data_IF_994019396051
#
_entry.id   IF_994019396051
#
_cell.length_a   1.000
_cell.length_b   1.000
_cell.length_c   1.000
_cell.angle_alpha   90.00
_cell.angle_beta   90.00
_cell.angle_gamma   90.00
#
_symmetry.space_group_name_H-M   'P 1'
#
loop_
_entity.id
_entity.type
_entity.pdbx_description
1 polymer ?
#
# COMPACT_ATOMS: atom_id res chain seq x y z
N UNK A 1 41.40 -29.03 38.98
CA UNK A 1 41.78 -28.23 38.03
C UNK A 1 40.81 -28.08 36.64
N UNK A 2 39.51 -27.72 37.36
CA UNK A 2 38.37 -27.75 36.27
C UNK A 2 37.25 -26.20 36.80
N UNK A 3 37.95 -25.55 35.90
CA UNK A 3 36.60 -24.25 35.51
C UNK A 3 37.48 -24.00 34.25
N UNK A 4 36.62 -23.94 32.96
CA UNK A 4 36.29 -22.49 32.22
C UNK A 4 35.61 -22.96 30.67
N UNK A 5 34.85 -22.22 30.58
CA UNK A 5 34.08 -22.04 29.07
C UNK A 5 32.97 -22.70 28.76
N UNK A 6 31.77 -22.12 29.07
CA UNK A 6 30.48 -21.77 28.55
C UNK A 6 30.58 -20.65 27.72
N UNK A 7 31.19 -20.42 26.68
CA UNK A 7 30.63 -19.74 25.73
C UNK A 7 29.42 -19.86 24.81
N UNK A 8 28.50 -19.09 25.31
CA UNK A 8 27.13 -19.19 24.51
C UNK A 8 27.68 -18.02 23.29
N UNK A 9 28.06 -18.60 22.00
CA UNK A 9 27.89 -17.94 20.89
C UNK A 9 26.65 -17.27 20.68
N UNK A 10 26.18 -16.05 20.55
CA UNK A 10 25.24 -15.39 20.13
C UNK A 10 25.17 -15.18 18.94
N UNK A 11 25.11 -15.68 17.90
CA UNK A 11 25.37 -15.21 16.79
C UNK A 11 23.58 -14.58 16.36
N UNK A 12 23.39 -13.36 16.61
CA UNK A 12 22.66 -12.28 16.15
C UNK A 12 22.86 -11.83 15.12
N UNK A 13 22.53 -12.90 13.85
CA UNK A 13 22.11 -12.45 12.57
C UNK A 13 20.79 -11.20 12.24
N UNK A 14 20.91 -10.30 12.53
CA UNK A 14 20.30 -9.50 12.23
C UNK A 14 19.94 -9.15 10.59
N UNK A 15 19.56 -9.64 9.70
CA UNK A 15 19.36 -9.07 8.43
C UNK A 15 17.70 -8.25 8.90
N UNK A 16 17.71 -7.17 9.52
CA UNK A 16 16.59 -6.17 8.84
C UNK A 16 16.71 -5.35 7.55
N UNK A 17 15.91 -6.36 6.91
CA UNK A 17 15.61 -5.31 5.27
C UNK A 17 14.28 -4.42 6.08
N UNK A 18 14.26 -3.24 6.75
CA UNK A 18 13.55 -2.55 7.03
C UNK A 18 12.39 -2.22 5.64
N UNK A 19 11.50 -2.63 6.12
CA UNK A 19 10.47 -2.06 5.23
C UNK A 19 10.30 -0.61 5.49
N UNK A 20 10.35 -0.01 4.18
CA UNK A 20 9.99 1.36 4.31
C UNK A 20 8.53 1.75 3.66
N UNK A 21 7.83 2.43 4.73
CA UNK A 21 6.30 2.68 4.15
C UNK A 21 7.00 4.08 3.65
N UNK A 22 6.64 4.48 2.31
CA UNK A 22 7.15 5.06 1.23
C UNK A 22 5.46 6.27 1.10
N UNK A 23 5.57 6.89 1.53
CA UNK A 23 4.19 8.00 1.14
C UNK A 23 4.44 8.94 0.03
N UNK A 24 2.98 8.67 -0.69
CA UNK A 24 3.42 10.02 -2.31
C UNK A 24 1.55 10.74 -1.62
N UNK A 25 2.10 11.90 -2.35
CA UNK A 25 0.51 12.92 -2.77
C UNK A 25 0.36 12.56 -4.44
N UNK A 26 -0.85 12.50 -4.06
CA UNK A 26 -1.59 12.75 -6.06
C UNK A 26 -2.51 13.95 -5.83
N UNK A 27 -3.52 13.98 -4.37
CA UNK A 27 -4.30 15.53 -5.32
C UNK A 27 -4.64 15.59 -6.47
N UNK A 28 -5.43 14.49 -7.41
CA UNK A 28 -5.93 14.93 -8.20
C UNK A 28 -7.82 14.94 -8.34
N UNK A 29 -8.77 14.99 -8.86
CA UNK A 29 -9.99 15.09 -8.70
C UNK A 29 -10.50 14.99 -10.41
N UNK A 30 -11.19 13.65 -10.73
CA UNK A 30 -12.00 13.47 -12.37
C UNK A 30 -13.34 13.34 -11.81
N UNK A 31 -13.99 14.20 -12.83
CA UNK A 31 -15.30 14.19 -13.17
C UNK A 31 -15.96 13.59 -14.29
N UNK A 32 -16.95 12.66 -14.59
CA UNK A 32 -17.30 12.54 -15.97
C UNK A 32 -18.54 12.24 -15.55
N UNK A 33 -19.38 11.98 -17.47
CA UNK A 33 -20.82 12.44 -17.02
C UNK A 33 -21.25 13.87 -17.04
N UNK A 34 -21.86 13.83 -18.68
CA UNK A 34 -22.22 15.23 -19.38
C UNK A 34 -21.13 16.21 -19.50
N UNK A 35 -20.15 16.04 -19.11
CA UNK A 35 -18.64 16.34 -19.73
C UNK A 35 -17.87 16.18 -20.54
N UNK A 36 -17.08 17.19 -21.54
CA UNK A 36 -16.37 16.75 -22.47
C UNK A 36 -14.82 15.13 -22.31
N UNK A 37 -15.04 14.74 -23.14
CA UNK A 37 -13.86 13.50 -22.95
C UNK A 37 -12.72 13.79 -22.36
N UNK A 38 -12.34 13.52 -21.30
CA UNK A 38 -11.09 13.93 -20.46
C UNK A 38 -10.00 12.59 -20.78
N UNK A 39 -8.96 13.54 -21.03
CA UNK A 39 -7.89 12.14 -21.59
C UNK A 39 -7.57 11.64 -20.19
N UNK A 40 -7.13 10.43 -20.86
CA UNK A 40 -6.00 9.57 -19.50
C UNK A 40 -4.72 10.20 -19.14
N UNK A 41 -4.71 9.98 -17.88
CA UNK A 41 -3.91 10.67 -17.20
C UNK A 41 -2.88 9.66 -16.62
N UNK A 42 -1.54 10.23 -15.82
CA UNK A 42 -0.19 9.31 -15.46
C UNK A 42 -0.60 9.76 -14.32
N UNK A 43 -0.44 8.87 -13.43
CA UNK A 43 -0.24 9.24 -11.84
C UNK A 43 0.52 8.38 -11.09
N UNK A 44 2.17 9.36 -10.75
CA UNK A 44 3.27 8.70 -10.04
C UNK A 44 2.90 8.24 -8.62
N UNK A 45 3.52 6.93 -8.31
CA UNK A 45 3.75 6.38 -6.92
C UNK A 45 4.60 6.98 -6.08
N UNK A 46 5.07 7.65 -5.95
CA UNK A 46 6.40 8.19 -5.35
C UNK A 46 8.09 7.35 -5.49
N UNK A 47 8.21 7.11 -6.92
CA UNK A 47 9.03 6.26 -7.07
C UNK A 47 8.81 4.52 -7.21
N UNK A 48 7.85 3.87 -6.72
CA UNK A 48 7.38 2.88 -6.90
C UNK A 48 6.73 2.56 -8.52
N UNK A 49 6.51 3.59 -9.61
CA UNK A 49 6.25 3.81 -10.91
C UNK A 49 5.40 4.32 -10.83
N UNK A 50 4.00 4.35 -11.60
CA UNK A 50 3.02 4.96 -12.40
C UNK A 50 1.65 4.20 -12.43
N UNK A 51 0.51 4.70 -12.43
CA UNK A 51 -0.56 4.22 -13.30
C UNK A 51 -1.28 4.97 -13.76
N UNK A 52 -1.93 4.02 -15.17
CA UNK A 52 -3.02 5.57 -15.92
C UNK A 52 -4.30 5.10 -15.37
N UNK A 53 -5.19 6.33 -15.10
CA UNK A 53 -6.73 6.07 -15.38
C UNK A 53 -6.87 7.30 -16.37
N UNK A 54 -8.14 6.62 -16.90
CA UNK A 54 -8.86 6.49 -18.00
C UNK A 54 -10.51 7.11 -17.46
N UNK A 55 -10.56 8.48 -17.15
CA UNK A 55 -11.97 8.88 -16.75
C UNK A 55 -12.99 8.70 -18.20
N UNK A 56 -12.80 8.07 -18.91
CA UNK A 56 -13.46 8.42 -20.46
C UNK A 56 -15.04 8.76 -20.24
N UNK A 57 -15.12 9.62 -21.54
CA UNK A 57 -16.78 9.53 -21.52
C UNK A 57 -17.61 8.90 -22.36
N UNK A 58 -16.67 7.89 -23.36
CA UNK A 58 -17.54 7.35 -23.82
C UNK A 58 -18.04 5.62 -23.42
N UNK A 59 -18.81 6.03 -22.75
CA UNK A 59 -19.42 4.41 -21.73
C UNK A 59 -19.07 4.83 -20.12
N UNK A 60 -18.92 6.51 -19.96
CA UNK A 60 -18.59 6.50 -18.26
C UNK A 60 -17.99 5.56 -17.48
N UNK A 61 -16.79 5.58 -17.92
CA UNK A 61 -15.45 4.80 -17.23
C UNK A 61 -14.65 5.68 -16.19
N UNK A 62 -14.32 5.06 -15.06
CA UNK A 62 -13.17 4.97 -14.42
C UNK A 62 -12.16 3.92 -14.42
N UNK A 63 -11.23 4.44 -14.97
CA UNK A 63 -10.54 2.47 -15.72
C UNK A 63 -9.14 3.14 -15.48
N UNK A 64 -8.75 2.02 -14.83
CA UNK A 64 -7.23 2.36 -13.91
C UNK A 64 -6.40 1.26 -14.69
N UNK A 65 -5.17 1.06 -15.12
CA UNK A 65 -4.06 -0.05 -15.38
C UNK A 65 -2.94 0.60 -14.76
N UNK A 66 -2.18 -0.58 -14.45
CA UNK A 66 -0.29 -0.48 -13.83
C UNK A 66 0.27 -0.84 -15.36
N UNK A 67 1.31 -0.46 -15.72
CA UNK A 67 1.95 -1.09 -16.31
C UNK A 67 2.80 -2.40 -15.75
N UNK A 68 3.14 -3.10 -16.82
CA UNK A 68 3.90 -4.26 -16.95
C UNK A 68 3.17 -5.64 -16.36
N UNK A 69 3.43 -6.26 -15.16
CA UNK A 69 3.28 -6.94 -14.85
C UNK A 69 2.30 -6.60 -13.17
N UNK A 70 2.56 -5.59 -13.20
CA UNK A 70 1.65 -4.51 -12.02
C UNK A 70 -0.04 -4.46 -12.41
N UNK A 71 -0.76 -4.50 -11.46
CA UNK A 71 -2.28 -4.65 -11.09
C UNK A 71 -2.92 -4.14 -10.36
N UNK A 72 -4.21 -3.81 -10.16
CA UNK A 72 -4.85 -3.40 -8.69
C UNK A 72 -5.23 -4.61 -7.85
N UNK A 73 -5.67 -4.46 -7.24
CA UNK A 73 -6.89 -5.29 -6.53
C UNK A 73 -8.28 -5.47 -7.02
N UNK A 74 -8.83 -6.83 -7.40
CA UNK A 74 -10.10 -6.26 -7.90
C UNK A 74 -10.96 -7.88 -7.47
N UNK A 75 -12.38 -7.35 -7.36
CA UNK A 75 -13.54 -8.36 -7.21
C UNK A 75 -13.70 -9.05 -8.31
N UNK A 76 -14.49 -10.23 -8.08
CA UNK A 76 -14.99 -11.41 -8.82
C UNK A 76 -16.07 -10.63 -9.65
N UNK A 77 -16.87 -9.54 -9.34
CA UNK A 77 -17.53 -8.70 -10.24
C UNK A 77 -16.96 -8.32 -11.39
N UNK A 78 -17.68 -8.76 -12.30
CA UNK A 78 -17.11 -7.85 -14.21
C UNK A 78 -19.02 -7.43 -14.54
N UNK A 79 -18.49 -6.20 -15.31
CA UNK A 79 -19.23 -5.81 -16.38
C UNK A 79 -18.87 -5.13 -17.32
N UNK A 80 -19.11 -6.24 -18.76
CA UNK A 80 -18.60 -5.93 -20.66
C UNK A 80 -17.23 -6.36 -20.28
N UNK A 81 -16.96 -7.62 -18.87
CA UNK A 81 -15.07 -7.91 -19.03
C UNK A 81 -14.21 -7.17 -18.01
N UNK A 82 -14.72 -6.17 -18.09
CA UNK A 82 -14.06 -5.35 -16.66
C UNK A 82 -13.85 -5.80 -15.37
N UNK A 83 -13.07 -5.87 -14.47
CA UNK A 83 -13.25 -6.55 -13.07
C UNK A 83 -13.22 -4.96 -12.25
N UNK A 84 -14.36 -5.35 -11.38
CA UNK A 84 -14.10 -3.82 -10.60
C UNK A 84 -13.04 -4.15 -9.11
N UNK A 85 -12.64 -2.80 -9.35
CA UNK A 85 -11.39 -2.16 -8.42
C UNK A 85 -12.37 -3.20 -6.76
N UNK A 86 -11.54 -3.70 -6.20
CA UNK A 86 -11.99 -4.02 -4.86
C UNK A 86 -10.92 -2.89 -3.92
N UNK A 87 -12.00 -2.26 -2.88
CA UNK A 87 -11.60 -1.39 -1.78
C UNK A 87 -11.51 -1.91 -0.43
N UNK A 88 -10.43 -1.57 0.42
CA UNK A 88 -10.02 -1.96 1.49
C UNK A 88 -10.10 -0.58 2.64
N UNK A 89 -10.76 -0.70 3.89
CA UNK A 89 -10.55 0.05 4.84
C UNK A 89 -9.32 0.46 5.64
N UNK A 90 -9.58 1.37 6.55
CA UNK A 90 -7.86 1.94 7.06
C UNK A 90 -7.97 0.38 8.07
N UNK A 91 -6.42 0.45 7.67
CA UNK A 91 -6.13 -1.19 9.22
C UNK A 91 -6.14 -2.14 8.50
N UNK A 92 -6.72 -2.72 7.40
CA UNK A 92 -6.93 -3.70 6.52
C UNK A 92 -5.48 -4.10 6.11
N UNK A 93 -4.94 -5.13 5.93
CA UNK A 93 -3.58 -5.86 4.78
C UNK A 93 -3.74 -5.45 3.11
N UNK A 94 -3.02 -4.99 3.26
CA UNK A 94 -3.02 -5.03 1.42
C UNK A 94 -1.81 -5.93 1.00
N UNK A 95 -1.87 -7.30 0.83
CA UNK A 95 -0.31 -8.09 0.64
C UNK A 95 -1.21 -9.41 0.17
N UNK A 96 -0.05 -10.28 0.08
CA UNK A 96 -0.21 -11.49 -0.82
C UNK A 96 -1.69 -12.10 -0.47
N UNK A 97 -1.81 -12.42 1.16
CA UNK A 97 -2.94 -13.36 1.16
C UNK A 97 -4.19 -12.10 1.23
N UNK A 98 -4.68 -11.50 1.02
CA UNK A 98 -5.93 -10.54 0.54
C UNK A 98 -5.96 -9.30 -0.48
N UNK A 99 -5.12 -10.16 -1.75
CA UNK A 99 -4.73 -8.80 -3.10
C UNK A 99 -6.00 -9.08 -3.81
N UNK A 100 -6.98 -8.80 -3.55
CA UNK A 100 -8.47 -8.88 -4.23
C UNK A 100 -8.54 -10.71 -4.31
N UNK A 101 -9.51 -11.09 -4.58
CA UNK A 101 -10.36 -12.50 -5.15
C UNK A 101 -9.76 -13.02 -6.45
N UNK A 102 -9.66 -11.53 -7.06
CA UNK A 102 -8.99 -12.03 -8.93
C UNK A 102 -7.56 -10.85 -9.15
N UNK A 103 -7.26 -11.68 -10.30
CA UNK A 103 -6.57 -10.81 -10.29
C UNK A 103 -6.15 -10.65 -11.90
N UNK A 104 -6.65 -8.97 -12.95
CA UNK A 104 -6.47 -9.14 -13.89
C UNK A 104 -5.27 -9.34 -14.46
N UNK A 105 -5.22 -9.72 -15.81
CA UNK A 105 -3.25 -9.87 -16.46
C UNK A 105 -2.53 -8.29 -16.72
N UNK A 106 -1.71 -8.64 -15.95
CA UNK A 106 -1.08 -7.16 -16.67
C UNK A 106 -1.36 -6.30 -18.15
N UNK A 107 -1.07 -5.07 -18.07
CA UNK A 107 -1.68 -4.46 -18.73
C UNK A 107 -3.05 -4.25 -19.14
N UNK A 108 -4.03 -4.98 -18.00
CA UNK A 108 -5.63 -4.80 -18.50
C UNK A 108 -6.16 -3.63 -17.52
N UNK A 109 -6.95 -3.22 -17.80
CA UNK A 109 -8.13 -2.06 -17.52
C UNK A 109 -9.17 -3.01 -16.32
N UNK A 110 -8.96 -2.43 -15.20
CA UNK A 110 -9.89 -2.51 -14.16
C UNK A 110 -10.57 -1.24 -13.61
N UNK A 111 -11.82 -1.26 -13.05
CA UNK A 111 -12.79 -0.52 -13.33
C UNK A 111 -13.36 -0.31 -11.94
N UNK A 112 -13.46 1.12 -11.29
CA UNK A 112 -14.91 1.37 -10.50
C UNK A 112 -16.19 1.46 -11.01
N UNK A 113 -16.92 1.96 -12.58
CA UNK A 113 -17.57 2.27 -13.11
C UNK A 113 -17.88 1.86 -14.61
N UNK A 114 -18.68 1.28 -15.04
CA UNK A 114 -18.81 0.97 -16.21
C UNK A 114 -20.43 1.22 -16.86
N UNK A 115 -20.37 2.30 -17.73
CA UNK A 115 -21.73 2.54 -18.49
C UNK A 115 -22.76 3.47 -17.25
N UNK A 116 -22.05 3.74 -16.44
CA UNK A 116 -22.77 4.47 -14.86
C UNK A 116 -23.14 3.35 -14.62
N UNK A 117 -22.80 2.35 -14.15
CA UNK A 117 -23.11 1.13 -13.31
C UNK A 117 -21.44 0.67 -12.20
N UNK A 118 -22.18 0.81 -11.46
CA UNK A 118 -21.17 0.61 -10.06
C UNK A 118 -21.65 -0.84 -9.41
N UNK A 119 -20.47 -1.95 -8.90
CA UNK A 119 -20.28 -2.83 -8.43
C UNK A 119 -20.02 -3.01 -7.22
N UNK A 120 -20.17 -4.36 -6.36
CA UNK A 120 -19.50 -4.53 -5.37
C UNK A 120 -19.98 -3.14 -4.20
N UNK A 121 -18.45 -2.58 -3.48
CA UNK A 121 -18.29 -1.78 -2.55
C UNK A 121 -18.96 0.01 -3.10
N UNK A 122 -19.23 -0.18 -4.25
CA UNK A 122 -18.82 1.48 -4.78
C UNK A 122 -20.31 2.30 -4.86
N UNK A 123 -21.53 1.92 -5.16
CA UNK A 123 -22.69 2.37 -4.33
C UNK A 123 -22.82 3.61 -5.16
N UNK A 124 -23.11 4.26 -4.39
CA UNK A 124 -23.45 6.20 -5.03
C UNK A 124 -22.64 7.14 -4.38
N UNK A 125 -21.68 6.57 -3.51
CA UNK A 125 -20.46 6.94 -2.59
C UNK A 125 -19.66 6.05 -1.68
N UNK A 126 -18.75 6.01 -1.73
CA UNK A 126 -17.58 5.31 -1.30
C UNK A 126 -16.25 5.87 -0.65
N UNK A 127 -15.56 5.86 0.03
CA UNK A 127 -14.62 6.22 0.43
C UNK A 127 -13.49 4.87 0.77
N UNK A 128 -12.27 5.11 0.11
CA UNK A 128 -11.38 3.54 1.20
C UNK A 128 -10.02 4.00 0.94
N UNK A 129 -9.60 2.76 0.27
CA UNK A 129 -8.12 2.51 -0.61
C UNK A 129 -8.11 1.60 -1.16
N UNK A 130 -7.87 1.91 -2.61
CA UNK A 130 -7.42 0.78 -3.98
C UNK A 130 -6.17 0.47 -3.60
N UNK A 131 -6.11 -1.03 -2.94
CA UNK A 131 -4.65 -1.76 -3.11
C UNK A 131 -4.11 -1.93 -4.39
N UNK A 132 -2.38 -1.56 -4.33
CA UNK A 132 -2.27 -2.05 -5.56
C UNK A 132 -0.89 -3.20 -5.51
N UNK A 133 -0.67 -3.82 -6.84
CA UNK A 133 0.91 -4.08 -6.96
C UNK A 133 1.54 -3.78 -8.02
N UNK A 134 3.04 -3.81 -8.38
CA UNK A 134 4.21 -2.93 -8.95
C UNK A 134 4.72 -4.23 -9.89
N UNK A 135 5.06 -3.98 -10.96
CA UNK A 135 5.57 -4.89 -11.67
C UNK A 135 6.86 -5.53 -10.86
N UNK A 136 7.57 -4.46 -9.86
CA UNK A 136 8.56 -4.92 -8.88
C UNK A 136 7.67 -5.68 -7.64
N UNK A 137 7.05 -5.93 -7.25
CA UNK A 137 5.91 -6.78 -6.15
C UNK A 137 6.06 -6.06 -5.31
N UNK A 138 5.89 -4.35 -5.34
CA UNK A 138 5.45 -3.40 -4.15
C UNK A 138 4.16 -3.62 -3.57
N UNK A 139 3.85 -3.96 -3.14
CA UNK A 139 1.74 -3.52 -2.43
C UNK A 139 1.81 -2.34 -2.02
N UNK A 140 1.06 -1.74 -2.31
CA UNK A 140 1.10 -0.50 -2.02
C UNK A 140 -0.90 0.40 -1.83
N UNK A 141 -0.87 1.13 -1.88
CA UNK A 141 -2.57 1.72 -1.41
C UNK A 141 -2.57 3.20 -2.10
N UNK A 142 -3.62 3.28 -2.56
CA UNK A 142 -4.04 4.50 -2.79
C UNK A 142 -5.25 5.21 -1.99
N UNK A 143 -5.45 6.15 -1.50
CA UNK A 143 -6.48 6.76 -0.76
C UNK A 143 -8.00 7.60 -1.66
N UNK A 144 -8.90 7.33 -2.31
CA UNK A 144 -9.70 7.87 -2.86
C UNK A 144 -11.28 8.23 -1.61
N UNK A 145 -12.08 9.35 -2.59
CA UNK A 145 -13.23 9.61 -2.56
C UNK A 145 -13.63 9.82 -3.94
N UNK A 146 -14.80 8.63 -3.96
CA UNK A 146 -15.86 8.51 -5.22
C UNK A 146 -17.09 9.27 -4.62
N UNK A 147 -17.72 9.89 -5.69
CA UNK A 147 -19.48 10.43 -5.34
C UNK A 147 -19.97 10.16 -6.93
N UNK A 148 -21.42 9.56 -6.85
CA UNK A 148 -22.19 9.76 -7.46
C UNK A 148 -23.49 10.59 -7.41
N UNK A 149 -23.58 11.71 -8.07
CA UNK A 149 -24.81 12.55 -8.28
C UNK A 149 -25.52 12.98 -9.28
N UNK A 150 -26.48 11.85 -9.37
CA UNK A 150 -27.35 11.63 -11.01
C UNK A 150 -26.48 10.88 -12.45
N UNK A 151 -26.09 11.72 -12.65
CA UNK A 151 -25.11 11.46 -14.10
C UNK A 151 -23.80 11.55 -14.02
N UNK A 152 -23.80 12.60 -13.18
CA UNK A 152 -22.31 12.53 -12.75
C UNK A 152 -21.55 12.02 -11.79
N UNK A 153 -20.69 11.49 -12.19
CA UNK A 153 -19.41 10.76 -11.16
C UNK A 153 -17.70 11.12 -11.05
N UNK A 154 -17.59 11.78 -9.39
CA UNK A 154 -16.91 12.30 -9.10
C UNK A 154 -15.56 11.33 -8.61
N UNK A 155 -14.33 11.36 -8.71
CA UNK A 155 -13.27 10.68 -7.85
C UNK A 155 -12.52 11.39 -7.89
N UNK A 156 -12.02 11.71 -6.48
CA UNK A 156 -10.68 12.13 -5.80
C UNK A 156 -9.82 11.13 -5.50
N UNK A 157 -8.61 11.45 -6.09
CA UNK A 157 -7.49 10.67 -5.60
C UNK A 157 -6.45 11.20 -4.55
N UNK A 158 -6.00 10.80 -3.38
CA UNK A 158 -5.90 11.82 -2.45
C UNK A 158 -4.19 12.17 -2.57
N UNK A 159 -3.95 10.89 -1.80
CA UNK A 159 -2.66 10.07 -1.73
C UNK A 159 -2.56 8.79 -1.73
N UNK A 160 -1.44 8.28 -0.86
CA UNK A 160 -0.94 6.78 -0.79
C UNK A 160 0.31 6.37 -0.37
N UNK A 161 0.41 5.24 -0.18
CA UNK A 161 1.91 4.72 0.08
C UNK A 161 2.22 3.50 -0.68
N UNK A 162 3.69 3.00 -0.22
CA UNK A 162 4.03 1.71 -0.60
C UNK A 162 4.90 1.04 0.03
N UNK A 163 5.35 -0.46 0.01
CA UNK A 163 6.14 -0.59 0.80
C UNK A 163 7.07 -1.30 0.36
N UNK A 164 8.29 -0.31 -0.14
CA UNK A 164 9.62 -0.21 -0.85
C UNK A 164 10.28 -1.95 -0.44
N UNK A 165 9.97 -2.93 0.12
CA UNK A 165 10.23 -4.18 0.38
C UNK A 165 9.25 -5.03 -0.77
N UNK A 166 9.64 -5.47 -2.05
CA UNK A 166 9.17 -6.41 -2.70
C UNK A 166 8.33 -7.77 -2.28
N UNK A 167 7.28 -8.10 -2.26
CA UNK A 167 6.57 -9.09 -1.91
C UNK A 167 6.41 -9.18 -0.03
N UNK A 168 6.27 -7.69 0.50
CA UNK A 168 5.98 -7.39 1.42
C UNK A 168 4.55 -6.82 2.00
N UNK A 169 3.92 -6.80 2.76
CA UNK A 169 2.39 -6.72 2.90
C UNK A 169 2.10 -4.81 3.13
N UNK A 170 1.22 -4.12 3.25
CA UNK A 170 1.01 -3.04 3.64
C UNK A 170 -0.43 -2.81 4.32
N UNK A 171 -0.44 -1.98 5.55
CA UNK A 171 -1.54 -2.06 6.34
C UNK A 171 -2.33 -0.90 5.43
N UNK A 172 -3.46 -0.83 5.31
CA UNK A 172 -4.07 0.40 4.54
C UNK A 172 -4.57 1.70 5.29
N UNK A 173 -3.82 2.93 5.19
CA UNK A 173 -3.99 4.26 5.53
C UNK A 173 -2.83 4.33 6.70
N UNK A 174 -1.79 3.52 6.50
CA UNK A 174 -0.45 3.50 7.47
C UNK A 174 0.24 4.84 6.77
N UNK A 175 0.85 6.03 7.50
CA UNK A 175 1.47 6.50 7.17
C UNK A 175 2.87 6.83 7.70
N UNK A 176 3.26 5.76 9.13
CA UNK A 176 4.80 5.85 9.32
C UNK A 176 5.41 4.16 9.55
N UNK A 177 6.37 4.22 9.33
CA UNK A 177 6.90 2.73 9.70
C UNK A 177 7.19 2.90 11.65
N UNK A 178 6.71 1.96 12.07
CA UNK A 178 6.97 2.28 13.06
C UNK A 178 8.64 1.72 13.42
N UNK A 179 8.95 2.85 14.07
CA UNK A 179 10.44 3.41 14.64
C UNK A 179 11.04 2.00 14.92
N UNK A 180 12.34 1.54 14.02
CA UNK A 180 12.89 0.59 14.00
C UNK A 180 13.36 0.10 15.55
N UNK A 181 13.08 -1.40 15.94
CA UNK A 181 13.25 -1.88 16.83
C UNK A 181 14.93 -1.32 17.49
N UNK A 182 15.92 -1.15 16.91
CA UNK A 182 16.84 -0.78 16.84
C UNK A 182 17.25 0.69 17.54
N UNK A 183 16.25 1.31 17.91
CA UNK A 183 16.29 2.46 18.63
C UNK A 183 15.72 2.24 19.91
N UNK A 184 14.85 0.89 20.43
CA UNK A 184 14.23 0.27 21.45
C UNK A 184 15.60 -0.31 22.11
N UNK A 185 16.40 -1.28 20.89
CA UNK A 185 17.63 -2.10 20.79
C UNK A 185 18.69 -1.16 21.84
N UNK A 186 18.70 -0.06 21.15
CA UNK A 186 20.32 1.00 21.73
C UNK A 186 20.09 1.13 22.68
N UNK A 187 18.82 1.60 22.98
CA UNK A 187 17.98 2.20 24.23
C UNK A 187 18.69 1.01 25.83
N UNK A 188 18.27 -0.19 24.94
CA UNK A 188 18.56 -1.21 26.28
C UNK A 188 19.85 -1.81 26.10
N UNK A 189 20.86 -1.63 25.39
CA UNK A 189 21.74 -1.82 25.10
C UNK A 189 22.71 -0.36 25.69
N UNK A 190 22.38 0.33 25.71
CA UNK A 190 22.63 1.68 27.08
C UNK A 190 22.35 1.46 28.31
N UNK A 191 21.26 1.10 28.68
CA UNK A 191 20.78 0.77 30.30
C UNK A 191 21.56 -0.25 30.68
N UNK A 192 22.17 -1.28 29.67
CA UNK A 192 22.83 -2.40 30.30
C UNK A 192 24.56 -2.63 30.44
N UNK A 193 24.95 -1.34 29.45
CA UNK A 193 26.31 -0.67 29.70
C UNK A 193 26.35 0.18 31.08
N UNK A 194 25.38 0.88 31.32
CA UNK A 194 24.91 1.70 33.13
C UNK A 194 25.46 0.64 33.64
N UNK A 195 24.40 -0.45 33.83
CA UNK A 195 24.64 -1.38 34.76
C UNK A 195 26.08 -1.65 35.03
N UNK A 196 26.79 -2.38 34.31
CA UNK A 196 27.79 -2.96 33.89
C UNK A 196 28.99 -2.34 34.78
N UNK A 197 28.77 -0.73 34.89
CA UNK A 197 29.71 0.39 35.95
C UNK A 197 29.94 -0.35 36.70
N UNK A 198 29.03 -0.69 37.53
CA UNK A 198 28.48 -0.60 39.25
C UNK A 198 29.12 -1.87 39.87
N UNK A 199 30.36 -2.96 38.97
CA UNK A 199 30.83 -3.86 39.75
C UNK A 199 32.08 -3.75 40.06
N UNK A 200 32.71 -2.20 40.32
CA UNK A 200 34.69 -2.33 40.98
C UNK A 200 34.36 -0.98 42.51
N UNK A 201 34.09 -1.77 43.75
CA UNK A 201 34.57 -1.16 44.72
C UNK A 201 34.81 -2.31 45.53
N UNK A 202 35.50 -3.69 45.22
CA UNK A 202 35.90 -4.37 46.18
C UNK A 202 37.00 -3.89 47.06
N UNK A 203 37.23 -3.22 48.26
CA UNK A 203 37.80 -2.70 49.33
C UNK A 203 38.65 -3.88 49.43
N UNK A 204 39.97 -4.67 49.25
CA UNK A 204 41.04 -5.07 49.66
C UNK A 204 41.48 -4.32 51.04
N UNK A 205 40.89 -5.51 52.15
CA UNK A 205 42.07 -5.49 53.79
C UNK A 205 42.49 -6.44 54.28
#
# INVERSE_FOLDING_TARGET
>A
MKKFMYGLVLSLTCTFANAGIIPFDISQTFSQGKVADITATTIDLGGAGFFTIDPGFSGNYFDFKLPGTGTFSTISTKIDGYYFLDSYIAGEIVGTGNFGTERSRGYDWDTILVHGSTAGVWGSDHRGYLGFVTQSALYGYIEYDFLRSGQTSTLSLLGGAYNDVAGADIVAGATSVPEPASIALLGLGLLGLGFSRKKKSALIV
#
